data_IF_099068396587
#
_entry.id   IF_099068396587
#
_cell.length_a   1.000
_cell.length_b   1.000
_cell.length_c   1.000
_cell.angle_alpha   90.00
_cell.angle_beta   90.00
_cell.angle_gamma   90.00
#
_symmetry.space_group_name_H-M   'P 1'
#
loop_
_entity.id
_entity.type
_entity.pdbx_description
1 polymer ?
#
# COMPACT_ATOMS: atom_id res chain seq x y z
N UNK A 1 18.13 -5.55 14.94
CA UNK A 1 18.71 -5.61 13.20
C UNK A 1 18.06 -4.51 12.22
N UNK A 2 18.87 -4.55 10.98
CA UNK A 2 18.12 -4.00 10.32
C UNK A 2 16.85 -3.98 9.81
N UNK A 3 15.90 -3.22 8.80
CA UNK A 3 14.82 -3.62 8.09
C UNK A 3 15.35 -4.39 6.71
N UNK A 4 16.61 -3.82 6.63
CA UNK A 4 17.32 -4.68 5.05
C UNK A 4 18.37 -5.72 5.28
N UNK A 5 18.14 -5.70 6.45
CA UNK A 5 19.19 -7.12 7.28
C UNK A 5 18.44 -8.16 7.34
N UNK A 6 16.63 -7.61 7.70
CA UNK A 6 15.49 -8.79 7.91
C UNK A 6 15.31 -9.43 6.76
N UNK A 7 15.04 -8.10 5.46
CA UNK A 7 14.63 -8.72 4.11
C UNK A 7 15.76 -9.30 3.31
N UNK A 8 16.72 -9.00 3.97
CA UNK A 8 18.31 -10.38 3.05
C UNK A 8 18.08 -11.54 3.11
N UNK A 9 17.94 -11.73 5.28
CA UNK A 9 17.44 -13.35 5.64
C UNK A 9 16.21 -13.44 4.73
N UNK A 10 15.45 -13.12 4.73
CA UNK A 10 14.22 -13.72 4.00
C UNK A 10 14.55 -13.69 2.34
N UNK A 11 14.82 -13.12 1.27
CA UNK A 11 15.59 -13.10 0.37
C UNK A 11 16.26 -14.37 0.22
N UNK A 12 17.46 -14.34 0.93
CA UNK A 12 17.97 -15.70 0.93
C UNK A 12 17.77 -17.05 1.06
N UNK A 13 16.07 -17.02 1.96
CA UNK A 13 15.51 -17.81 2.33
C UNK A 13 14.66 -18.63 1.09
N UNK A 14 14.35 -17.35 0.34
CA UNK A 14 12.97 -17.41 -0.75
C UNK A 14 14.41 -18.02 -1.92
N UNK A 15 15.40 -17.70 -2.28
CA UNK A 15 16.26 -18.14 -3.38
C UNK A 15 16.49 -19.42 -3.54
N UNK A 16 16.68 -19.78 -2.15
CA UNK A 16 16.82 -21.45 -2.00
C UNK A 16 15.76 -22.20 -2.08
N UNK A 17 14.92 -21.37 -1.92
CA UNK A 17 13.61 -22.43 -2.41
C UNK A 17 13.05 -22.47 -4.13
N UNK A 18 12.59 -23.65 -4.27
CA UNK A 18 12.38 -24.37 -5.71
C UNK A 18 10.86 -23.88 -5.98
N UNK A 19 9.67 -23.89 -5.21
CA UNK A 19 8.47 -23.57 -5.03
C UNK A 19 8.03 -23.04 -3.83
N UNK A 20 7.25 -21.74 -3.90
CA UNK A 20 7.07 -21.29 -2.88
C UNK A 20 5.16 -20.80 -2.98
N UNK A 21 4.60 -21.15 -1.65
CA UNK A 21 3.14 -20.89 -1.54
C UNK A 21 3.39 -19.75 -0.90
N UNK A 22 2.42 -18.70 -2.07
CA UNK A 22 2.19 -17.42 -1.35
C UNK A 22 0.84 -17.70 -0.77
N UNK A 23 0.87 -16.76 -0.26
CA UNK A 23 -0.66 -16.15 0.69
C UNK A 23 -0.63 -14.19 0.41
N UNK A 24 -1.37 -13.76 0.21
CA UNK A 24 -1.68 -12.62 0.65
C UNK A 24 -3.33 -12.05 0.67
N UNK A 25 -3.09 -11.02 1.79
CA UNK A 25 -4.32 -10.37 2.74
C UNK A 25 -5.07 -10.07 1.25
N UNK A 26 -6.44 -9.37 1.64
CA UNK A 26 -7.61 -9.43 0.63
C UNK A 26 -7.46 -7.73 0.03
N UNK A 27 -7.29 -7.03 1.19
CA UNK A 27 -7.59 -5.37 0.72
C UNK A 27 -6.02 -5.03 -0.28
N UNK A 28 -6.10 -4.06 -0.11
CA UNK A 28 -5.12 -3.22 -1.23
C UNK A 28 -3.96 -3.40 -0.69
N UNK A 29 -2.89 -3.81 0.48
CA UNK A 29 -1.84 -3.57 1.04
C UNK A 29 -1.01 -4.88 1.32
N UNK A 30 -1.97 -6.04 1.16
CA UNK A 30 -1.90 -7.83 1.16
C UNK A 30 -1.68 -7.64 -0.28
N UNK A 31 -2.65 -7.49 -1.24
CA UNK A 31 -2.89 -7.51 -2.63
C UNK A 31 -1.58 -7.17 -3.21
N UNK A 32 -0.87 -5.75 -3.07
CA UNK A 32 0.14 -5.34 -3.02
C UNK A 32 1.40 -6.08 -2.95
N UNK A 33 1.49 -6.49 -1.60
CA UNK A 33 2.57 -6.87 -1.15
C UNK A 33 3.07 -8.58 -1.62
N UNK A 34 1.46 -8.94 -1.91
CA UNK A 34 1.83 -10.35 -2.58
C UNK A 34 2.10 -10.13 -3.96
N UNK A 35 1.69 -9.33 -4.96
CA UNK A 35 2.36 -8.94 -6.31
C UNK A 35 3.56 -8.58 -6.24
N UNK A 36 4.36 -7.64 -5.42
CA UNK A 36 5.16 -7.26 -5.21
C UNK A 36 6.41 -8.42 -5.47
N UNK A 37 6.00 -9.49 -4.50
CA UNK A 37 6.81 -10.80 -4.25
C UNK A 37 6.68 -12.03 -5.39
N UNK A 38 5.61 -12.43 -5.99
CA UNK A 38 5.50 -12.69 -7.11
C UNK A 38 6.01 -12.09 -8.05
N UNK A 39 6.24 -10.90 -8.31
CA UNK A 39 6.86 -10.13 -9.56
C UNK A 39 8.42 -10.45 -9.43
N UNK A 40 8.81 -10.48 -7.74
CA UNK A 40 10.48 -10.59 -8.00
C UNK A 40 10.51 -12.12 -7.68
N UNK A 41 9.68 -13.07 -7.44
CA UNK A 41 10.30 -14.79 -7.77
C UNK A 41 10.02 -14.83 -8.98
N UNK A 42 9.45 -14.42 -9.73
CA UNK A 42 8.71 -14.62 -11.25
C UNK A 42 10.51 -14.26 -11.69
N UNK A 43 11.07 -13.06 -11.72
CA UNK A 43 12.16 -12.34 -12.26
C UNK A 43 13.43 -13.58 -11.78
N UNK A 44 13.36 -13.83 -10.64
CA UNK A 44 14.67 -14.81 -10.19
C UNK A 44 14.05 -16.27 -11.00
N UNK A 45 13.07 -16.61 -11.53
CA UNK A 45 12.57 -17.98 -11.82
C UNK A 45 11.83 -18.73 -10.93
N UNK A 46 11.64 -18.44 -10.14
CA UNK A 46 10.65 -19.36 -9.04
C UNK A 46 9.52 -19.75 -9.61
N UNK A 47 9.22 -21.02 -9.27
CA UNK A 47 7.48 -21.43 -9.29
C UNK A 47 7.26 -21.01 -7.47
N UNK A 48 5.77 -20.21 -7.87
CA UNK A 48 4.97 -20.35 -6.73
C UNK A 48 3.10 -19.82 -7.30
N UNK A 49 2.62 -20.57 -5.81
CA UNK A 49 1.34 -20.45 -6.15
C UNK A 49 0.40 -19.35 -5.07
N UNK A 50 -0.15 -18.43 -5.85
CA UNK A 50 -0.64 -17.13 -5.13
C UNK A 50 -2.01 -17.74 -4.17
N UNK A 51 -2.49 -17.40 -2.97
CA UNK A 51 -3.98 -17.02 -2.96
C UNK A 51 -4.22 -16.08 -2.04
N UNK A 52 -5.26 -15.24 -2.28
CA UNK A 52 -5.77 -14.10 -1.87
C UNK A 52 -6.60 -14.69 -0.96
N UNK A 53 -6.88 -13.78 0.70
CA UNK A 53 -7.45 -14.32 1.73
C UNK A 53 -7.57 -13.16 2.46
N UNK A 54 -8.97 -13.48 2.88
CA UNK A 54 -9.41 -12.10 4.15
C UNK A 54 -8.88 -12.50 5.73
N UNK A 55 -8.46 -13.92 5.84
CA UNK A 55 -7.81 -14.70 7.44
C UNK A 55 -6.97 -15.65 6.63
N UNK A 56 -5.75 -15.74 7.34
CA UNK A 56 -5.28 -17.49 7.55
C UNK A 56 -5.31 -18.13 9.03
N UNK A 57 -4.95 -19.60 9.36
CA UNK A 57 -5.26 -19.87 10.48
C UNK A 57 -4.07 -21.19 9.66
N UNK A 58 -3.88 -21.59 11.30
CA UNK A 58 -2.50 -22.41 11.21
C UNK A 58 -3.14 -23.95 10.23
N UNK A 59 -4.34 -23.61 9.91
CA UNK A 59 -4.90 -24.96 9.11
C UNK A 59 -4.41 -24.65 7.54
N UNK A 60 -4.63 -23.56 7.39
CA UNK A 60 -4.19 -23.05 5.62
C UNK A 60 -2.64 -23.58 5.27
N UNK A 61 -1.76 -23.88 6.29
CA UNK A 61 -0.64 -23.87 6.25
C UNK A 61 0.25 -25.24 6.48
N UNK A 62 0.90 -25.96 5.55
CA UNK A 62 1.06 -26.93 5.75
C UNK A 62 2.33 -27.39 6.60
N UNK A 63 3.20 -27.73 7.83
CA UNK A 63 4.24 -27.95 8.26
C UNK A 63 5.50 -28.40 7.07
N UNK A 64 6.86 -27.78 7.29
CA UNK A 64 7.74 -27.47 6.44
C UNK A 64 7.39 -27.20 4.84
N UNK A 65 6.48 -26.92 4.33
CA UNK A 65 6.22 -26.04 2.85
C UNK A 65 6.89 -24.73 3.15
N UNK A 66 7.70 -24.43 1.86
CA UNK A 66 7.88 -22.81 2.12
C UNK A 66 6.95 -21.85 1.86
N UNK A 67 6.34 -21.53 2.93
CA UNK A 67 5.02 -20.70 3.18
C UNK A 67 5.66 -19.21 3.19
N UNK A 68 5.06 -18.02 1.80
CA UNK A 68 5.06 -16.97 2.31
C UNK A 68 4.15 -15.66 2.71
N UNK A 69 3.66 -15.49 4.01
CA UNK A 69 2.63 -15.08 4.09
C UNK A 69 3.37 -13.30 3.98
N UNK A 70 2.15 -12.24 3.40
CA UNK A 70 2.34 -10.78 2.92
C UNK A 70 0.98 -10.69 4.06
N UNK A 71 1.45 -9.46 4.34
CA UNK A 71 0.66 -8.63 5.04
C UNK A 71 -0.88 -8.93 6.30
N UNK A 72 -0.19 -10.01 6.87
CA UNK A 72 -0.59 -11.06 7.79
C UNK A 72 0.32 -12.02 8.29
N UNK A 73 0.10 -12.71 9.67
CA UNK A 73 0.89 -13.34 10.19
C UNK A 73 1.63 -12.84 11.39
N UNK A 74 2.25 -11.93 11.55
CA UNK A 74 3.12 -11.24 12.65
C UNK A 74 2.41 -11.52 13.80
N UNK A 75 1.05 -11.46 13.79
CA UNK A 75 0.20 -11.60 15.04
C UNK A 75 -0.07 -12.53 15.84
N UNK A 76 0.36 -13.53 14.60
CA UNK A 76 0.36 -15.22 14.84
C UNK A 76 1.13 -15.85 16.25
N UNK A 77 0.72 -16.60 16.94
CA UNK A 77 1.91 -17.18 18.01
C UNK A 77 1.85 -18.34 17.51
N UNK A 78 1.32 -19.18 17.10
CA UNK A 78 1.21 -20.64 16.63
C UNK A 78 1.58 -20.87 15.29
N UNK A 79 1.97 -20.19 14.56
CA UNK A 79 2.73 -20.23 13.29
C UNK A 79 4.29 -21.49 13.46
N UNK A 80 4.58 -22.05 12.41
CA UNK A 80 5.40 -22.67 12.44
C UNK A 80 6.49 -22.23 11.95
N UNK A 81 7.74 -22.34 12.69
CA UNK A 81 9.33 -21.03 12.75
C UNK A 81 9.45 -20.59 11.54
N UNK A 82 9.72 -21.68 10.49
CA UNK A 82 9.89 -22.01 9.27
C UNK A 82 9.18 -20.94 8.19
N UNK A 83 7.72 -20.41 8.23
CA UNK A 83 6.93 -19.72 7.88
C UNK A 83 7.82 -18.23 7.64
N UNK A 84 7.61 -17.93 6.38
CA UNK A 84 7.82 -16.51 5.66
C UNK A 84 6.81 -15.65 6.05
N UNK A 85 7.69 -14.37 6.64
CA UNK A 85 6.43 -13.80 7.06
C UNK A 85 6.96 -11.91 6.73
N UNK A 86 6.07 -11.70 5.74
CA UNK A 86 6.49 -9.96 5.19
C UNK A 86 5.07 -9.39 5.43
N UNK A 87 5.34 -8.26 6.92
CA UNK A 87 4.02 -8.12 7.36
C UNK A 87 4.37 -6.62 8.04
N UNK A 88 3.63 -6.02 8.60
CA UNK A 88 3.33 -4.15 9.24
C UNK A 88 2.88 -4.10 10.43
N UNK A 89 2.02 -5.04 10.69
CA UNK A 89 1.07 -5.39 12.04
C UNK A 89 1.94 -5.65 13.36
N UNK A 90 1.81 -5.60 14.41
CA UNK A 90 1.52 -5.77 16.04
C UNK A 90 2.13 -7.40 16.01
N UNK A 91 3.30 -8.10 16.35
CA UNK A 91 3.96 -8.82 16.56
C UNK A 91 4.01 -9.65 17.60
N UNK A 92 3.60 -11.08 17.57
CA UNK A 92 3.00 -12.01 18.69
C UNK A 92 4.16 -13.43 17.49
N UNK A 93 4.75 -13.35 16.35
CA UNK A 93 5.06 -14.57 15.56
C UNK A 93 6.71 -14.10 16.12
N UNK A 94 7.22 -15.27 16.35
CA UNK A 94 9.14 -15.33 16.15
C UNK A 94 9.64 -15.91 15.43
N UNK A 95 9.12 -16.37 14.31
CA UNK A 95 10.70 -17.08 13.43
C UNK A 95 11.18 -16.30 12.75
N UNK A 96 12.08 -17.11 12.54
CA UNK A 96 13.34 -16.73 12.17
C UNK A 96 13.41 -15.60 11.21
N UNK A 97 12.48 -16.12 9.94
CA UNK A 97 11.95 -15.45 8.47
C UNK A 97 10.39 -14.41 8.34
N UNK A 98 11.22 -13.41 9.64
CA UNK A 98 10.52 -12.25 9.60
C UNK A 98 10.69 -10.63 9.46
N UNK A 99 10.25 -10.42 8.45
CA UNK A 99 10.36 -9.27 8.24
C UNK A 99 9.25 -8.10 8.32
N UNK A 100 9.71 -7.44 9.47
CA UNK A 100 8.34 -6.56 10.10
C UNK A 100 8.75 -4.75 10.32
N UNK A 101 8.47 -3.65 9.81
CA UNK A 101 9.17 -2.40 10.55
C UNK A 101 9.22 -2.72 11.98
N UNK A 102 7.78 -2.73 12.92
CA UNK A 102 8.49 -3.06 14.65
C UNK A 102 9.41 -3.31 14.90
N UNK A 103 9.91 -4.94 14.69
CA UNK A 103 11.07 -5.46 15.01
C UNK A 103 12.33 -5.26 14.78
N UNK A 104 12.16 -3.78 13.94
CA UNK A 104 13.19 -2.55 13.67
C UNK A 104 13.08 -1.32 14.42
N UNK A 105 12.08 -0.92 15.12
CA UNK A 105 12.18 0.34 15.51
C UNK A 105 11.41 1.18 14.59
N UNK A 106 10.65 0.59 13.58
CA UNK A 106 10.18 1.55 12.25
C UNK A 106 8.24 1.53 13.10
N UNK A 107 8.00 2.55 13.11
CA UNK A 107 6.39 2.94 13.12
C UNK A 107 5.95 1.63 11.98
N UNK A 108 5.23 0.93 12.19
CA UNK A 108 4.52 -0.10 11.47
C UNK A 108 2.82 0.81 10.86
N UNK A 109 2.45 1.48 11.97
CA UNK A 109 1.11 1.97 11.35
C UNK A 109 0.72 3.41 10.50
N UNK A 110 2.53 3.97 10.29
CA UNK A 110 2.39 5.03 9.31
C UNK A 110 3.32 5.20 8.52
N UNK A 111 4.77 4.71 9.00
CA UNK A 111 5.85 4.86 8.04
C UNK A 111 6.50 3.90 7.37
N UNK A 112 5.97 2.32 7.33
CA UNK A 112 6.11 1.54 6.56
C UNK A 112 5.11 0.28 6.15
N UNK A 113 4.75 0.31 5.31
CA UNK A 113 3.51 -0.96 5.46
C UNK A 113 3.66 -2.10 4.87
N UNK A 114 3.23 -3.36 5.13
CA UNK A 114 3.76 -4.15 4.29
C UNK A 114 3.96 -4.40 2.94
N UNK A 115 2.95 -3.91 1.94
CA UNK A 115 3.53 -3.33 0.72
C UNK A 115 5.03 -2.83 0.46
N UNK A 116 5.45 -1.60 1.29
CA UNK A 116 6.67 -1.32 1.64
C UNK A 116 7.78 -2.39 2.14
N UNK A 117 7.62 -3.01 2.85
CA UNK A 117 8.14 -3.96 3.50
C UNK A 117 8.45 -5.19 2.06
N UNK A 118 7.53 -5.44 1.29
CA UNK A 118 7.43 -6.64 0.44
C UNK A 118 8.50 -5.76 -0.47
N UNK A 119 8.23 -4.70 -0.73
CA UNK A 119 9.50 -4.06 -1.96
C UNK A 119 10.40 -4.22 -1.77
N UNK A 120 10.99 -3.19 -0.37
CA UNK A 120 12.47 -3.32 0.17
C UNK A 120 12.56 -4.59 0.08
N UNK A 121 12.29 -5.77 0.98
CA UNK A 121 12.51 -7.65 0.21
C UNK A 121 12.47 -8.11 -1.00
N UNK A 122 11.58 -7.24 -2.39
CA UNK A 122 12.00 -7.72 -3.58
C UNK A 122 13.19 -7.23 -4.22
N UNK A 123 13.70 -5.77 -3.49
CA UNK A 123 14.67 -5.65 -4.04
C UNK A 123 16.30 -6.31 -3.35
N UNK A 124 16.23 -7.21 -2.47
CA UNK A 124 16.69 -8.12 -2.12
C UNK A 124 17.12 -8.90 -3.26
N UNK A 125 16.22 -9.52 -3.63
CA UNK A 125 16.21 -10.84 -4.83
C UNK A 125 16.41 -10.18 -6.21
N UNK A 126 16.98 -9.41 -6.33
CA UNK A 126 17.23 -8.25 -7.89
C UNK A 126 16.64 -7.11 -8.19
N UNK A 127 16.96 -6.64 -8.87
CA UNK A 127 16.38 -5.04 -9.28
C UNK A 127 14.77 -5.23 -9.46
N UNK A 128 13.96 -4.80 -8.77
CA UNK A 128 12.89 -4.72 -8.51
C UNK A 128 12.19 -3.55 -8.00
N UNK A 129 13.09 -2.57 -8.86
CA UNK A 129 12.74 -0.68 -8.32
C UNK A 129 11.70 -0.24 -9.16
N UNK A 130 11.19 -0.79 -10.30
CA UNK A 130 10.14 -0.30 -11.10
C UNK A 130 8.61 -0.81 -10.35
N UNK A 131 8.55 -2.00 -9.46
CA UNK A 131 7.64 -1.88 -8.38
C UNK A 131 7.41 -1.17 -7.57
N UNK A 132 7.95 -0.11 -7.47
CA UNK A 132 7.50 1.07 -6.24
C UNK A 132 6.17 1.56 -6.44
N UNK A 133 5.33 1.93 -7.64
CA UNK A 133 3.72 1.80 -8.01
C UNK A 133 3.45 1.01 -7.03
N UNK A 134 3.44 -0.46 -6.93
CA UNK A 134 3.10 -1.21 -6.06
C UNK A 134 2.81 -1.16 -4.63
N UNK A 135 4.08 -0.64 -4.09
CA UNK A 135 4.23 -0.07 -3.07
C UNK A 135 3.69 0.98 -2.17
N UNK A 136 3.23 2.26 -3.15
CA UNK A 136 2.56 3.22 -3.28
C UNK A 136 0.91 3.01 -3.31
N UNK A 137 0.75 1.84 -3.81
CA UNK A 137 -0.64 1.52 -3.69
C UNK A 137 -1.07 0.70 -2.53
N UNK A 138 -0.30 0.04 -2.38
CA UNK A 138 -0.55 -0.30 -0.50
C UNK A 138 -0.33 1.08 0.54
N UNK A 139 0.86 1.70 0.56
CA UNK A 139 0.96 2.31 1.45
C UNK A 139 -0.55 3.72 1.56
N UNK A 140 -1.12 3.77 0.51
CA UNK A 140 -2.34 4.83 0.29
C UNK A 140 -3.80 3.93 0.65
N UNK A 141 -3.58 2.60 0.18
CA UNK A 141 -4.66 1.41 0.28
C UNK A 141 -4.95 1.06 2.24
N UNK A 142 -3.66 1.55 3.06
CA UNK A 142 -3.88 1.00 4.09
C UNK A 142 -3.70 2.70 5.19
N UNK A 143 -4.29 3.57 4.27
CA UNK A 143 -3.80 5.11 4.67
C UNK A 143 -2.88 5.76 5.51
N UNK A 144 -1.19 4.87 4.96
CA UNK A 144 -0.48 5.76 5.52
C UNK A 144 0.28 7.00 4.98
N UNK A 145 0.87 7.54 5.66
CA UNK A 145 1.57 8.97 5.45
C UNK A 145 3.33 8.24 4.79
N UNK A 146 2.87 9.05 3.61
CA UNK A 146 4.54 9.07 2.58
C UNK A 146 5.62 10.18 4.18
N UNK A 147 6.12 8.93 4.71
CA UNK A 147 6.55 9.99 5.76
C UNK A 147 8.07 8.59 5.93
N UNK A 148 8.89 8.47 6.83
CA UNK A 148 10.01 7.39 7.04
C UNK A 148 9.59 6.58 5.55
N UNK A 149 10.43 5.28 5.94
CA UNK A 149 10.54 4.53 4.81
C UNK A 149 9.52 4.51 3.90
N UNK A 150 8.74 5.18 4.00
CA UNK A 150 7.43 5.28 2.63
C UNK A 150 7.89 5.75 1.75
N UNK A 151 8.40 7.43 2.26
CA UNK A 151 9.15 8.26 1.83
C UNK A 151 10.12 8.00 1.35
N UNK A 152 11.19 7.18 2.12
CA UNK A 152 12.60 6.50 0.99
C UNK A 152 11.86 5.91 -0.33
N UNK A 153 11.08 4.86 -0.25
CA UNK A 153 10.54 4.23 -1.54
C UNK A 153 10.00 5.31 -2.33
N UNK A 154 8.59 6.58 -2.46
CA UNK A 154 8.79 7.47 -3.27
C UNK A 154 9.75 8.12 -3.70
N UNK A 155 10.46 8.68 -2.61
CA UNK A 155 11.57 9.43 -3.34
C UNK A 155 12.80 8.95 -4.43
N UNK A 156 12.80 7.50 -4.30
CA UNK A 156 13.66 6.74 -4.81
C UNK A 156 12.81 6.45 -6.79
N UNK A 157 11.66 5.87 -5.75
CA UNK A 157 10.88 5.94 -7.32
C UNK A 157 10.45 6.96 -8.38
N UNK A 158 10.77 8.17 -7.64
CA UNK A 158 10.52 9.63 -8.64
C UNK A 158 11.99 9.64 -9.29
N UNK A 159 13.17 9.47 -8.21
CA UNK A 159 14.68 9.60 -8.76
C UNK A 159 15.09 8.88 -9.90
N UNK A 160 14.11 7.43 -9.75
CA UNK A 160 14.43 6.32 -11.14
C UNK A 160 13.52 6.81 -12.25
N UNK A 161 12.06 7.61 -12.21
CA UNK A 161 11.35 7.72 -12.79
C UNK A 161 10.03 7.19 -13.21
N UNK A 162 10.11 5.81 -12.46
CA UNK A 162 8.69 5.37 -12.20
C UNK A 162 7.37 5.86 -11.60
N UNK A 163 7.86 7.10 -10.71
CA UNK A 163 6.81 7.97 -10.02
C UNK A 163 7.02 8.89 -10.76
N UNK A 164 5.62 9.76 -11.36
CA UNK A 164 5.85 11.08 -11.26
C UNK A 164 5.25 12.09 -10.28
N UNK A 165 5.46 13.03 -9.18
CA UNK A 165 4.11 13.38 -8.96
C UNK A 165 3.67 14.68 -9.78
N UNK A 166 1.94 14.47 -9.37
CA UNK A 166 1.23 15.39 -9.83
C UNK A 166 0.37 16.10 -8.85
N UNK A 167 0.36 17.82 -8.69
CA UNK A 167 -0.89 17.98 -7.83
C UNK A 167 -2.10 17.56 -8.00
N UNK A 168 -3.12 17.10 -7.44
CA UNK A 168 -4.69 16.63 -7.69
C UNK A 168 -5.60 16.63 -6.99
N UNK A 169 -6.72 17.13 -7.15
CA UNK A 169 -7.60 16.21 -5.65
C UNK A 169 -7.52 14.90 -5.09
N UNK A 170 -6.81 15.12 -3.72
CA UNK A 170 -6.54 13.54 -3.36
C UNK A 170 -7.58 13.08 -2.96
N UNK A 171 -8.71 12.97 -3.75
CA UNK A 171 -10.36 12.32 -3.24
C UNK A 171 -10.24 10.84 -4.51
N UNK A 172 -11.02 9.74 -3.75
CA UNK A 172 -11.22 8.69 -4.71
C UNK A 172 -12.33 9.13 -5.69
N UNK A 173 -11.98 8.74 -6.89
CA UNK A 173 -12.78 8.84 -8.08
C UNK A 173 -12.13 9.13 -8.96
N UNK A 174 -12.72 8.48 -10.49
CA UNK A 174 -12.08 8.77 -12.10
C UNK A 174 -12.43 9.80 -12.40
N UNK A 175 -13.16 10.95 -11.98
CA UNK A 175 -13.43 11.89 -12.74
C UNK A 175 -13.70 13.30 -11.39
N UNK A 176 -13.88 14.47 -11.80
CA UNK A 176 -14.26 15.77 -10.50
C UNK A 176 -15.31 15.05 -10.02
N UNK A 177 -16.69 14.75 -10.61
CA UNK A 177 -17.82 14.87 -10.03
C UNK A 177 -17.91 13.78 -9.04
N UNK A 178 -17.30 12.40 -9.29
CA UNK A 178 -17.28 11.11 -8.81
C UNK A 178 -16.53 11.67 -7.14
N UNK A 179 -15.34 12.42 -7.64
CA UNK A 179 -14.32 12.89 -6.37
C UNK A 179 -15.15 13.59 -5.73
N UNK A 180 -15.77 14.49 -5.76
CA UNK A 180 -16.14 15.70 -4.75
C UNK A 180 -17.97 14.67 -4.61
N UNK A 181 -18.67 13.94 -4.86
CA UNK A 181 -19.63 13.30 -4.63
C UNK A 181 -19.78 12.51 -3.82
N UNK A 182 -18.28 11.48 -3.45
CA UNK A 182 -17.66 10.01 -3.31
C UNK A 182 -16.76 10.12 -1.81
N UNK A 183 -17.01 12.25 -2.09
CA UNK A 183 -15.62 12.22 -0.68
C UNK A 183 -16.15 12.15 0.75
N UNK A 184 -15.84 11.30 1.28
CA UNK A 184 -16.03 10.94 2.54
C UNK A 184 -15.08 11.35 3.53
N UNK A 185 -14.07 11.11 2.94
CA UNK A 185 -12.11 11.57 3.64
C UNK A 185 -11.48 12.70 2.96
N UNK A 186 -11.78 14.15 3.72
CA UNK A 186 -12.77 14.68 4.50
C UNK A 186 -13.99 14.34 3.67
N UNK A 187 -14.88 14.27 4.51
CA UNK A 187 -16.50 14.67 4.44
C UNK A 187 -16.50 16.46 3.91
N UNK A 188 -17.48 16.55 2.70
CA UNK A 188 -17.23 18.01 1.94
C UNK A 188 -18.30 18.01 2.21
N UNK A 189 -18.96 19.16 3.56
CA UNK A 189 -20.37 19.60 4.06
C UNK A 189 -20.86 20.23 3.08
N UNK A 190 -22.60 19.76 2.39
CA UNK A 190 -23.02 20.18 2.00
C UNK A 190 -22.90 19.91 0.44
N UNK A 191 -21.71 19.17 -0.25
CA UNK A 191 -21.44 18.81 -1.62
C UNK A 191 -21.27 17.40 -1.58
N UNK A 192 -21.10 16.43 -0.16
CA UNK A 192 -20.71 15.31 -0.40
C UNK A 192 -22.02 14.31 -0.22
N UNK A 193 -22.17 13.48 -1.34
CA UNK A 193 -23.60 12.83 -1.44
C UNK A 193 -24.76 14.02 -2.66
N UNK A 194 -24.56 15.02 -2.33
CA UNK A 194 -25.29 15.72 -3.00
C UNK A 194 -24.98 16.14 -4.83
N UNK A 195 -25.67 15.73 -5.55
CA UNK A 195 -25.47 15.62 -6.84
C UNK A 195 -25.86 17.28 -7.25
N UNK A 196 -26.86 17.28 -7.13
CA UNK A 196 -26.93 18.80 -7.46
C UNK A 196 -25.80 19.68 -7.15
N UNK A 197 -25.51 20.03 -6.26
CA UNK A 197 -24.63 21.16 -6.09
C UNK A 197 -22.92 20.34 -6.61
N UNK A 198 -22.68 18.92 -6.14
CA UNK A 198 -21.71 18.72 -7.11
C UNK A 198 -21.68 18.62 -8.96
N UNK A 199 -22.83 18.60 -9.65
CA UNK A 199 -23.13 19.41 -10.89
C UNK A 199 -22.95 20.92 -11.35
N UNK A 200 -23.39 21.51 -10.28
CA UNK A 200 -23.51 23.09 -9.89
C UNK A 200 -21.73 23.41 -10.18
N UNK A 201 -20.72 23.27 -9.08
CA UNK A 201 -19.76 23.33 -9.03
C UNK A 201 -18.67 22.55 -10.33
N UNK A 202 -19.06 21.83 -10.57
CA UNK A 202 -18.16 20.54 -11.99
C UNK A 202 -18.72 21.34 -13.52
N UNK A 203 -19.64 22.00 -13.61
CA UNK A 203 -19.99 23.25 -14.74
C UNK A 203 -19.45 24.22 -14.46
N UNK A 204 -19.65 24.34 -13.84
CA UNK A 204 -18.91 26.25 -13.48
C UNK A 204 -17.56 26.51 -13.65
N UNK A 205 -16.73 25.44 -13.12
CA UNK A 205 -15.24 25.59 -13.25
C UNK A 205 -14.74 25.10 -14.66
N UNK A 206 -15.61 24.21 -15.58
CA UNK A 206 -15.76 24.06 -16.69
C UNK A 206 -15.89 25.52 -17.72
N UNK A 207 -16.84 26.32 -17.22
CA UNK A 207 -17.17 27.41 -17.91
C UNK A 207 -15.93 28.70 -17.60
N UNK A 208 -14.87 28.89 -17.81
CA UNK A 208 -14.16 29.98 -17.44
C UNK A 208 -14.18 31.21 -17.48
N UNK A 209 -15.62 31.95 -17.90
CA UNK A 209 -16.15 33.26 -18.40
C UNK A 209 -16.87 33.77 -16.88
N UNK A 210 -17.88 33.11 -16.03
CA UNK A 210 -18.74 33.59 -14.94
C UNK A 210 -18.49 33.42 -13.72
N UNK A 211 -17.55 33.33 -13.19
CA UNK A 211 -17.54 33.00 -11.50
C UNK A 211 -17.68 34.33 -10.32
N UNK A 212 -18.34 35.63 -11.33
CA UNK A 212 -18.16 37.13 -10.16
C UNK A 212 -19.88 37.48 -10.05
N UNK A 213 -20.84 36.50 -10.73
CA UNK A 213 -21.83 36.55 -10.79
C UNK A 213 -23.00 35.63 -10.11
N UNK A 214 -22.72 34.28 -9.64
CA UNK A 214 -23.72 33.66 -8.96
C UNK A 214 -23.24 33.07 -7.45
N UNK A 215 -22.81 33.93 -6.64
CA UNK A 215 -22.69 32.81 -5.39
C UNK A 215 -23.57 33.65 -4.08
N UNK A 216 -24.80 33.58 -4.23
CA UNK A 216 -25.58 32.91 -3.39
C UNK A 216 -25.51 31.58 -2.17
N UNK A 217 -23.96 30.92 -2.34
CA UNK A 217 -24.01 29.68 -1.40
C UNK A 217 -22.56 30.11 -0.74
N UNK A 218 -22.89 30.26 0.37
CA UNK A 218 -21.86 30.53 1.59
C UNK A 218 -20.85 29.14 1.33
N UNK A 219 -20.18 28.75 0.06
CA UNK A 219 -19.46 27.68 0.40
C UNK A 219 -18.28 28.51 -0.10
N UNK A 220 -17.52 28.60 0.86
CA UNK A 220 -15.96 28.82 1.06
C UNK A 220 -15.15 28.02 -0.15
N UNK A 221 -14.66 28.54 -1.53
CA UNK A 221 -14.23 27.49 -2.25
C UNK A 221 -13.13 27.36 -1.89
N UNK A 222 -12.15 28.71 -1.64
CA UNK A 222 -10.67 28.31 -0.76
C UNK A 222 -9.99 27.59 0.01
N UNK A 223 -11.39 27.40 1.40
CA UNK A 223 -11.74 26.68 2.31
C UNK A 223 -11.56 24.81 1.91
N UNK A 224 -12.37 25.10 1.02
CA UNK A 224 -12.76 23.52 0.02
C UNK A 224 -11.49 23.03 -0.41
N UNK A 225 -11.25 23.59 -1.32
CA UNK A 225 -9.51 23.58 -2.23
C UNK A 225 -8.45 23.12 -1.23
N UNK A 226 -8.58 23.54 -0.18
CA UNK A 226 -7.39 23.46 0.91
C UNK A 226 -7.63 22.57 1.47
N UNK A 227 -8.57 21.55 1.84
CA UNK A 227 -9.16 20.67 2.15
C UNK A 227 -8.55 19.23 1.15
N UNK A 228 -8.59 19.46 0.08
CA UNK A 228 -8.83 18.39 -0.81
C UNK A 228 -7.64 18.40 -2.09
N UNK A 229 -6.79 19.39 -2.53
CA UNK A 229 -5.94 19.45 -2.64
C UNK A 229 -4.33 19.01 -2.00
N UNK A 230 -3.29 18.47 -2.67
CA UNK A 230 -2.67 17.85 -1.88
C UNK A 230 -1.17 17.84 -3.93
#
# INVERSE_FOLDING_TARGET
MSIEAAAGQVADRLSESDFIRVFGHNDADGIASATIMCHALYRLGKKFHLTIRDRITLNDIKKGENTLLCDFGSSMTDLYEDVIVIDHHMTGFNGEYHVNPRLCGIDGDTELSASGTAYITANRLGDNRDLCGLALLGIIGDRQKIAGKNQEIISEGIGNHYLLPRRRMALCGRNPKEQLYTAINPYLSGVSGNKEVVDRIVDSSTKKQDIERSLDIELDYQSLLSQVIV
#
